data_IF_592340430899
#
_entry.id   IF_592340430899
#
_cell.length_a   1.000
_cell.length_b   1.000
_cell.length_c   1.000
_cell.angle_alpha   90.00
_cell.angle_beta   90.00
_cell.angle_gamma   90.00
#
_symmetry.space_group_name_H-M   'P 1'
#
loop_
_entity.id
_entity.type
_entity.pdbx_description
1 polymer ?
#
# COMPACT_ATOMS: atom_id res chain seq x y z
N UNK A 1 10.20 44.83 -45.03
CA UNK A 1 11.07 44.40 -43.83
C UNK A 1 10.47 44.52 -42.70
N UNK A 2 8.40 44.83 -42.67
CA UNK A 2 8.00 44.72 -41.29
C UNK A 2 7.63 43.58 -41.49
N UNK A 3 6.85 42.37 -42.64
CA UNK A 3 6.55 41.30 -42.48
C UNK A 3 7.30 39.96 -42.21
N UNK A 4 9.03 40.27 -42.12
CA UNK A 4 9.54 39.27 -40.90
C UNK A 4 9.74 39.54 -40.03
N UNK A 5 9.60 41.19 -39.09
CA UNK A 5 9.84 40.77 -37.93
C UNK A 5 8.43 40.16 -37.13
N UNK A 6 7.26 40.63 -37.90
CA UNK A 6 6.20 39.69 -37.21
C UNK A 6 5.89 38.46 -37.21
N UNK A 7 6.54 37.82 -38.29
CA UNK A 7 6.91 36.03 -38.15
C UNK A 7 7.83 35.95 -37.08
N UNK A 8 9.11 36.17 -37.16
CA UNK A 8 9.87 36.09 -36.17
C UNK A 8 9.44 35.97 -35.11
N UNK A 9 8.66 37.04 -34.41
CA UNK A 9 8.28 37.05 -33.17
C UNK A 9 6.96 35.89 -32.51
N UNK A 10 6.35 35.78 -33.75
CA UNK A 10 5.27 34.68 -33.92
C UNK A 10 6.24 33.07 -33.43
N UNK A 11 7.00 32.63 -34.41
CA UNK A 11 7.92 31.50 -34.01
C UNK A 11 8.13 31.99 -32.66
N UNK A 12 9.43 32.53 -31.92
CA UNK A 12 9.79 32.61 -31.07
C UNK A 12 8.58 32.67 -29.84
N UNK A 13 7.62 33.04 -29.74
CA UNK A 13 6.37 32.72 -28.93
C UNK A 13 5.70 31.34 -29.12
N UNK A 14 5.47 30.75 -29.90
CA UNK A 14 5.14 29.38 -30.21
C UNK A 14 6.31 28.49 -29.47
N UNK A 15 7.77 28.70 -29.55
CA UNK A 15 8.78 28.21 -28.84
C UNK A 15 8.94 28.21 -27.47
N UNK A 16 8.17 28.98 -26.97
CA UNK A 16 8.24 29.44 -25.21
C UNK A 16 6.82 28.34 -24.71
N UNK A 17 5.77 28.31 -25.25
CA UNK A 17 5.00 27.52 -25.00
C UNK A 17 5.70 25.66 -24.88
N UNK A 18 6.57 25.33 -25.33
CA UNK A 18 6.67 23.51 -25.22
C UNK A 18 7.71 23.67 -24.10
N UNK A 19 8.01 24.65 -23.53
CA UNK A 19 8.95 24.07 -22.51
C UNK A 19 7.67 24.13 -20.92
N UNK A 20 6.87 24.25 -21.29
CA UNK A 20 5.84 24.44 -19.68
C UNK A 20 5.22 22.68 -19.83
N UNK A 21 5.73 21.71 -19.47
CA UNK A 21 5.61 20.08 -19.24
C UNK A 21 6.49 19.33 -18.71
N UNK A 22 7.41 20.05 -17.79
CA UNK A 22 8.31 18.77 -17.06
C UNK A 22 7.77 19.05 -15.92
N UNK A 23 6.30 18.87 -15.25
CA UNK A 23 6.44 18.27 -13.48
C UNK A 23 6.82 16.94 -12.85
N UNK A 24 8.41 17.20 -13.45
CA UNK A 24 9.04 15.67 -12.63
C UNK A 24 9.24 16.20 -11.36
N UNK A 25 8.32 15.86 -10.61
CA UNK A 25 8.01 15.61 -8.82
C UNK A 25 9.52 14.94 -9.00
N UNK A 26 10.59 15.59 -8.28
CA UNK A 26 11.22 14.66 -7.82
C UNK A 26 11.05 13.78 -6.29
N UNK A 27 10.21 12.72 -6.44
CA UNK A 27 9.78 11.79 -5.53
C UNK A 27 11.41 11.90 -4.82
N UNK A 28 11.27 12.37 -3.50
CA UNK A 28 12.70 12.19 -2.87
C UNK A 28 12.75 10.92 -2.49
N UNK A 29 13.87 9.79 -2.65
CA UNK A 29 14.29 9.17 -3.00
C UNK A 29 13.96 8.49 -1.38
N UNK A 30 12.41 8.24 -1.37
CA UNK A 30 12.12 7.52 0.04
C UNK A 30 12.15 6.05 0.10
N UNK A 31 13.11 5.18 0.83
CA UNK A 31 13.16 4.10 0.59
C UNK A 31 11.98 3.09 0.46
N UNK A 32 12.27 2.58 -1.09
CA UNK A 32 10.55 2.17 -1.06
C UNK A 32 10.30 0.58 -0.55
N UNK A 33 9.66 0.65 0.52
CA UNK A 33 9.37 -0.62 1.35
C UNK A 33 8.97 -1.92 0.52
N UNK A 34 8.96 -2.77 1.14
CA UNK A 34 8.63 -4.18 0.51
C UNK A 34 7.09 -4.23 -0.22
N UNK A 35 6.50 -3.60 -0.03
CA UNK A 35 4.91 -3.88 -0.05
C UNK A 35 4.32 -2.24 -0.90
N UNK A 36 5.28 -1.64 -1.34
CA UNK A 36 4.70 -0.32 -2.03
C UNK A 36 3.27 -0.23 -3.35
N UNK A 37 4.04 -1.24 -4.15
CA UNK A 37 3.04 -0.80 -5.42
C UNK A 37 2.52 -2.29 -5.81
N UNK A 38 1.21 -2.86 -5.10
CA UNK A 38 0.25 -3.66 -5.33
C UNK A 38 -0.91 -3.72 -4.30
N UNK A 39 -1.35 -4.99 -4.21
CA UNK A 39 -2.20 -5.50 -3.57
C UNK A 39 -2.06 -6.07 -2.28
N UNK A 40 -2.57 -5.70 -1.19
CA UNK A 40 -3.02 -6.75 -0.02
C UNK A 40 -3.55 -7.66 -0.01
N UNK A 41 -3.65 -8.96 0.06
CA UNK A 41 -4.94 -10.08 0.27
C UNK A 41 -4.94 -10.41 1.21
N UNK A 42 -6.58 -10.41 1.96
CA UNK A 42 -6.54 -10.86 3.07
C UNK A 42 -7.23 -12.49 3.39
N UNK A 43 -6.46 -13.77 3.55
CA UNK A 43 -7.08 -15.11 3.78
C UNK A 43 -7.73 -15.42 4.46
N UNK A 44 -9.05 -15.52 5.12
CA UNK A 44 -9.41 -16.03 6.36
C UNK A 44 -9.30 -17.21 6.60
N UNK A 45 -8.98 -18.62 5.86
CA UNK A 45 -8.10 -19.14 6.44
C UNK A 45 -9.37 -20.53 6.28
N UNK A 46 -9.57 -21.64 7.04
CA UNK A 46 -10.27 -22.46 7.50
C UNK A 46 -10.52 -21.94 8.94
N UNK A 47 -11.99 -21.72 9.44
CA UNK A 47 -12.44 -21.97 10.68
C UNK A 47 -12.34 -22.72 11.94
N UNK A 48 -11.85 -22.30 12.99
CA UNK A 48 -11.62 -22.96 14.48
C UNK A 48 -9.75 -23.70 13.70
N UNK A 49 -9.08 -23.17 12.79
CA UNK A 49 -7.79 -23.87 12.23
C UNK A 49 -6.49 -22.88 12.59
N UNK A 50 -7.04 -21.38 12.85
CA UNK A 50 -5.96 -20.16 13.34
C UNK A 50 -4.76 -20.16 11.78
N UNK A 51 -5.36 -20.55 10.77
CA UNK A 51 -4.41 -20.55 9.33
C UNK A 51 -4.92 -19.57 8.86
N UNK A 52 -5.41 -18.29 9.29
CA UNK A 52 -5.74 -17.07 8.68
C UNK A 52 -4.47 -16.54 7.87
N UNK A 53 -3.96 -15.78 7.13
CA UNK A 53 -3.03 -15.59 6.63
C UNK A 53 -3.59 -13.77 6.01
N UNK A 54 -1.74 -13.35 5.07
CA UNK A 54 -2.08 -12.35 4.48
C UNK A 54 -0.88 -12.38 3.48
N UNK A 55 -1.63 -12.33 2.30
CA UNK A 55 -0.57 -12.57 0.90
C UNK A 55 -0.67 -10.82 0.05
N UNK A 56 0.50 -10.52 -0.21
CA UNK A 56 0.71 -9.50 -1.37
C UNK A 56 1.07 -9.76 -2.61
N UNK A 57 0.49 -8.87 -3.51
CA UNK A 57 0.59 -9.07 -4.98
C UNK A 57 1.57 -7.95 -5.56
N UNK A 58 2.62 -7.83 -5.80
CA UNK A 58 3.18 -6.78 -6.29
C UNK A 58 2.71 -6.49 -8.15
N UNK A 59 2.77 -5.40 -8.56
CA UNK A 59 2.27 -4.55 -9.63
C UNK A 59 2.40 -5.17 -11.17
N UNK A 60 3.86 -6.27 -10.91
CA UNK A 60 3.82 -7.49 -11.97
C UNK A 60 3.15 -8.46 -11.64
N UNK A 61 2.33 -8.98 -11.22
CA UNK A 61 1.86 -9.96 -10.67
C UNK A 61 2.44 -11.31 -9.60
N UNK A 62 3.62 -11.07 -9.62
CA UNK A 62 4.11 -11.56 -8.54
C UNK A 62 3.98 -11.84 -7.10
N UNK A 63 3.53 -13.16 -6.45
CA UNK A 63 2.96 -13.68 -5.29
C UNK A 63 3.65 -13.81 -4.22
N UNK A 64 3.35 -13.08 -3.13
CA UNK A 64 4.07 -13.07 -1.74
C UNK A 64 3.07 -13.87 -0.86
N UNK A 65 3.39 -14.76 -0.20
CA UNK A 65 1.92 -15.55 0.63
C UNK A 65 2.37 -15.44 2.11
N UNK A 66 1.69 -15.32 2.92
CA UNK A 66 1.58 -15.59 4.54
C UNK A 66 3.00 -14.24 4.98
N UNK A 67 3.12 -13.14 4.29
CA UNK A 67 3.64 -12.52 4.75
C UNK A 67 4.46 -11.87 6.36
N UNK A 68 2.81 -12.33 7.09
CA UNK A 68 3.23 -11.34 8.20
C UNK A 68 3.40 -12.18 8.90
N UNK A 69 3.62 -13.85 8.92
CA UNK A 69 3.88 -14.79 9.79
C UNK A 69 5.43 -14.88 9.38
N UNK A 70 5.82 -14.87 8.26
CA UNK A 70 7.16 -15.10 7.70
C UNK A 70 7.65 -13.71 8.30
N UNK A 71 7.60 -12.73 8.71
CA UNK A 71 8.17 -11.27 8.85
C UNK A 71 7.95 -11.62 10.34
N UNK A 72 7.03 -11.87 11.20
CA UNK A 72 6.46 -12.12 12.55
C UNK A 72 7.32 -13.59 13.39
N UNK A 73 7.52 -14.52 12.69
CA UNK A 73 7.18 -15.58 13.36
C UNK A 73 6.27 -16.04 13.99
N UNK A 74 5.01 -15.80 13.56
CA UNK A 74 3.80 -16.31 14.40
C UNK A 74 2.57 -16.09 13.60
N UNK A 75 1.30 -16.90 13.41
CA UNK A 75 0.46 -16.43 12.62
C UNK A 75 -0.55 -14.96 13.26
N UNK A 76 -1.12 -14.99 12.04
CA UNK A 76 -2.27 -13.86 12.68
C UNK A 76 -3.54 -14.29 13.48
N UNK A 77 -3.98 -15.68 13.27
CA UNK A 77 -5.01 -16.03 13.69
C UNK A 77 -6.20 -17.09 13.00
N UNK A 78 -6.96 -16.57 13.33
CA UNK A 78 -8.24 -17.19 13.41
C UNK A 78 -9.52 -16.79 12.21
N UNK A 79 -9.48 -16.82 11.06
CA UNK A 79 -10.21 -15.70 10.12
C UNK A 79 -10.06 -14.41 10.41
N UNK A 80 -9.02 -14.46 9.08
CA UNK A 80 -8.48 -12.90 8.94
C UNK A 80 -9.87 -12.03 7.49
N UNK A 81 -10.35 -11.38 8.30
CA UNK A 81 -11.56 -10.64 7.97
C UNK A 81 -11.46 -9.44 6.86
N UNK A 82 -10.51 -8.48 7.00
CA UNK A 82 -10.15 -7.29 6.87
C UNK A 82 -8.66 -6.49 7.48
N UNK A 83 -8.57 -5.87 6.03
CA UNK A 83 -7.29 -4.86 6.55
C UNK A 83 -7.73 -3.39 6.40
N UNK A 84 -7.16 -2.41 6.63
CA UNK A 84 -7.29 -0.80 6.94
C UNK A 84 -5.40 -0.57 7.04
N UNK A 85 -5.54 0.30 6.01
CA UNK A 85 -3.99 0.95 6.46
C UNK A 85 -4.00 2.54 6.57
N UNK A 86 -4.18 3.08 7.69
CA UNK A 86 -4.65 4.18 8.32
C UNK A 86 -2.59 4.77 9.28
N UNK A 87 -2.68 6.04 8.65
CA UNK A 87 -1.20 6.41 8.82
C UNK A 87 0.38 4.90 8.91
N UNK A 88 0.28 4.79 7.86
CA UNK A 88 1.61 4.19 6.91
C UNK A 88 1.06 2.36 8.44
N UNK A 89 0.47 1.66 8.89
CA UNK A 89 0.13 1.10 9.67
C UNK A 89 -1.12 -0.20 8.79
N UNK A 90 -0.41 -0.96 8.62
CA UNK A 90 -1.74 -2.00 9.08
C UNK A 90 -2.22 -2.44 9.92
N UNK A 91 -4.19 -2.08 9.94
CA UNK A 91 -4.42 -2.80 11.02
C UNK A 91 -5.48 -4.01 10.54
N UNK A 92 -5.13 -5.10 11.00
CA UNK A 92 -5.61 -6.83 10.51
C UNK A 92 -6.26 -7.08 11.18
N UNK A 93 -7.86 -6.93 10.87
CA UNK A 93 -9.09 -7.58 11.77
C UNK A 93 -9.06 -9.07 11.60
N UNK A 94 -9.05 -9.87 12.54
CA UNK A 94 -9.37 -11.33 13.28
C UNK A 94 -10.13 -12.05 14.08
N UNK A 95 -10.88 -12.05 12.71
CA UNK A 95 -12.41 -11.89 13.56
C UNK A 95 -12.76 -13.18 14.79
N UNK A 96 -12.16 -14.33 14.56
CA UNK A 96 -12.68 -15.35 15.50
C UNK A 96 -11.69 -15.59 16.37
N UNK A 97 -10.13 -14.67 16.30
CA UNK A 97 -9.35 -14.77 17.21
C UNK A 97 -9.77 -13.25 18.38
N UNK A 98 -10.68 -12.43 18.37
CA UNK A 98 -11.36 -11.27 18.43
C UNK A 98 -10.40 -10.37 18.89
N UNK A 99 -9.77 -10.30 17.69
CA UNK A 99 -8.35 -9.29 17.89
C UNK A 99 -8.31 -8.22 16.87
N UNK A 100 -7.70 -7.06 16.60
CA UNK A 100 -6.98 -6.47 15.80
C UNK A 100 -5.61 -6.75 15.88
N UNK A 101 -4.44 -7.38 14.70
CA UNK A 101 -2.87 -6.91 14.41
C UNK A 101 -2.30 -5.92 14.32
N UNK A 102 -1.79 -4.89 14.72
CA UNK A 102 -1.43 -3.76 14.14
C UNK A 102 0.14 -4.15 13.45
N UNK A 103 0.44 -3.94 12.13
CA UNK A 103 2.12 -3.70 11.56
C UNK A 103 2.63 -2.77 11.14
N UNK A 104 3.40 -2.19 10.78
CA UNK A 104 4.01 -1.30 10.09
C UNK A 104 3.38 -1.90 8.40
N UNK A 105 3.23 -0.89 7.67
CA UNK A 105 2.84 -1.30 5.92
C UNK A 105 3.74 -1.96 5.13
N UNK A 106 5.17 -0.91 5.20
CA UNK A 106 6.11 -1.05 4.53
C UNK A 106 6.85 -2.73 4.45
N UNK A 107 7.27 -3.19 5.82
CA UNK A 107 7.82 -4.20 6.53
C UNK A 107 7.23 -5.19 6.79
N UNK A 108 5.79 -4.92 7.22
CA UNK A 108 4.92 -5.90 8.14
C UNK A 108 5.05 -6.35 9.32
N UNK A 109 6.57 -5.58 9.88
CA UNK A 109 6.91 -5.21 11.33
C UNK A 109 5.62 -5.13 12.26
N UNK A 110 5.59 -6.49 12.95
CA UNK A 110 4.71 -6.17 14.44
C UNK A 110 4.77 -5.18 15.44
N UNK A 111 3.66 -4.21 15.33
CA UNK A 111 3.88 -3.18 16.37
C UNK A 111 2.74 -3.46 17.53
N UNK A 112 1.90 -3.94 17.75
CA UNK A 112 0.95 -4.40 19.01
C UNK A 112 0.05 -5.33 18.41
N UNK A 113 -1.05 -5.49 19.81
CA UNK A 113 -2.32 -6.07 19.30
C UNK A 113 -3.21 -5.77 20.17
N UNK A 114 -4.34 -5.04 19.41
CA UNK A 114 -5.69 -4.83 20.22
C UNK A 114 -6.85 -5.75 19.97
N UNK A 115 -6.58 -6.42 21.91
CA UNK A 115 -8.02 -6.65 21.93
C UNK A 115 -9.00 -6.90 22.96
N UNK A 116 -9.49 -8.04 23.61
CA UNK A 116 -11.23 -7.27 23.92
C UNK A 116 -12.45 -6.96 23.40
N UNK A 117 -12.25 -7.70 21.81
CA UNK A 117 -13.14 -6.60 20.81
C UNK A 117 -13.83 -8.10 20.81
N UNK A 118 -15.45 -8.13 20.51
CA UNK A 118 -16.39 -9.37 20.09
C UNK A 118 -16.37 -9.89 18.67
N UNK A 119 -16.16 -10.26 17.81
CA UNK A 119 -16.29 -10.66 16.20
C UNK A 119 -15.82 -9.32 15.82
N UNK A 120 -14.83 -8.59 15.69
CA UNK A 120 -14.64 -7.36 15.03
C UNK A 120 -14.61 -8.06 13.53
N UNK A 121 -15.26 -7.27 12.17
CA UNK A 121 -15.07 -7.67 11.66
C UNK A 121 -14.98 -6.48 10.00
N UNK A 122 -14.61 -4.90 11.13
CA UNK A 122 -14.33 -3.90 9.86
C UNK A 122 -13.92 -2.77 10.47
N UNK A 123 -12.88 -2.29 10.07
CA UNK A 123 -12.58 -0.62 10.88
C UNK A 123 -13.02 0.21 9.80
N UNK A 124 -13.67 1.17 10.44
CA UNK A 124 -13.82 2.88 9.79
C UNK A 124 -13.15 3.93 10.32
#
# INVERSE_FOLDING_TARGET
>A
MKMIKNNFLIILLSVLVLASCQNDSIRPNVPIGLYENGYFVTNEGNFGTGNGSLSFIDDRGSVSNNIFAQTNSFSLGDVVQSMEIINEKAYIVVNNSSKVEVANIDSMDYITTIVGLSSPRYIL
#
